data_IF_837161467113
#
_entry.id   IF_837161467113
#
_cell.length_a   1.000
_cell.length_b   1.000
_cell.length_c   1.000
_cell.angle_alpha   90.00
_cell.angle_beta   90.00
_cell.angle_gamma   90.00
#
_symmetry.space_group_name_H-M   'P 1'
#
loop_
_entity.id
_entity.type
_entity.pdbx_description
1 polymer ?
#
# COMPACT_ATOMS: atom_id res chain seq x y z
N UNK A 1 43.49 6.14 13.95
CA UNK A 1 42.92 5.08 14.21
C UNK A 1 42.02 4.25 13.33
N UNK A 2 41.87 2.96 12.85
CA UNK A 2 41.32 2.88 11.57
C UNK A 2 39.75 2.14 12.64
N UNK A 3 39.02 2.36 11.93
CA UNK A 3 37.49 2.08 12.48
C UNK A 3 37.43 0.86 11.53
N UNK A 4 37.61 -0.69 12.30
CA UNK A 4 37.41 -1.84 11.46
C UNK A 4 35.84 -1.98 11.83
N UNK A 5 35.13 -1.62 10.64
CA UNK A 5 33.66 -2.47 10.46
C UNK A 5 33.86 -3.56 11.19
N UNK A 6 32.88 -4.42 11.78
CA UNK A 6 32.64 -5.55 12.47
C UNK A 6 31.51 -6.23 11.59
N UNK A 7 31.10 -6.86 10.86
CA UNK A 7 29.99 -7.67 10.00
C UNK A 7 29.89 -8.85 10.34
N UNK A 8 28.77 -8.86 11.19
CA UNK A 8 27.93 -10.52 11.73
C UNK A 8 27.11 -11.22 10.14
N UNK A 9 27.90 -12.16 9.75
CA UNK A 9 28.00 -12.98 8.38
C UNK A 9 26.71 -14.33 9.12
N UNK A 10 25.56 -14.51 8.00
CA UNK A 10 24.61 -15.55 7.87
C UNK A 10 25.32 -16.22 6.58
N UNK A 11 25.96 -17.78 7.20
CA UNK A 11 26.01 -18.77 5.88
C UNK A 11 24.85 -19.54 5.00
N UNK A 12 25.03 -18.46 4.16
CA UNK A 12 23.99 -19.29 2.93
C UNK A 12 24.82 -20.52 2.25
N UNK A 13 24.27 -21.80 2.48
CA UNK A 13 24.90 -23.14 1.84
C UNK A 13 24.17 -23.01 0.47
N UNK A 14 25.33 -23.09 -0.74
CA UNK A 14 24.94 -22.94 -2.20
C UNK A 14 24.37 -24.62 -2.51
N UNK A 15 24.07 -25.22 -1.12
CA UNK A 15 23.78 -27.15 -1.74
C UNK A 15 22.51 -27.06 -1.67
N UNK A 16 21.80 -26.62 -1.15
CA UNK A 16 20.57 -26.86 -0.89
C UNK A 16 19.59 -26.73 -1.79
N UNK A 17 19.63 -25.71 -2.62
CA UNK A 17 18.60 -25.35 -4.16
C UNK A 17 19.39 -26.36 -4.82
N UNK A 18 20.16 -27.41 -4.87
CA UNK A 18 19.88 -27.84 -6.07
C UNK A 18 19.39 -29.32 -5.71
N UNK A 19 18.25 -29.75 -5.01
CA UNK A 19 18.18 -31.33 -5.14
C UNK A 19 16.40 -31.25 -5.10
N UNK A 20 16.27 -30.21 -5.60
CA UNK A 20 14.73 -29.97 -5.91
C UNK A 20 14.38 -30.64 -7.24
N UNK A 21 14.95 -29.88 -8.17
CA UNK A 21 14.74 -30.14 -9.66
C UNK A 21 15.19 -31.80 -10.48
N UNK A 22 15.47 -32.82 -9.61
CA UNK A 22 15.10 -34.14 -10.51
C UNK A 22 14.17 -34.99 -9.43
N UNK A 23 13.32 -35.07 -10.17
CA UNK A 23 12.43 -35.64 -10.35
C UNK A 23 10.67 -36.17 -10.39
N UNK A 24 10.68 -35.60 -11.52
CA UNK A 24 9.38 -36.47 -12.67
C UNK A 24 9.76 -36.46 -14.18
N UNK A 25 10.25 -36.83 -14.98
CA UNK A 25 9.47 -37.46 -16.01
C UNK A 25 8.88 -38.50 -16.83
N UNK A 26 7.55 -37.99 -17.03
CA UNK A 26 6.38 -38.84 -17.51
C UNK A 26 6.22 -38.34 -18.65
N UNK A 27 6.44 -38.93 -19.74
CA UNK A 27 6.22 -38.87 -20.82
C UNK A 27 4.43 -38.98 -21.42
N UNK A 28 4.01 -38.76 -22.22
CA UNK A 28 2.80 -38.88 -22.87
C UNK A 28 2.56 -37.66 -24.31
N UNK A 29 2.62 -38.08 -25.28
CA UNK A 29 2.03 -37.45 -26.19
C UNK A 29 0.49 -37.30 -26.74
N UNK A 30 0.02 -35.73 -26.75
CA UNK A 30 -0.96 -35.78 -27.76
C UNK A 30 -1.05 -34.31 -28.46
N UNK A 31 -0.84 -34.69 -29.48
CA UNK A 31 -0.42 -33.24 -30.97
C UNK A 31 -1.71 -33.41 -31.22
N UNK A 32 -2.95 -32.14 -31.30
CA UNK A 32 -3.78 -31.72 -32.11
C UNK A 32 -3.42 -30.14 -32.28
N UNK A 33 -2.81 -29.96 -33.76
CA UNK A 33 -3.14 -28.62 -34.55
C UNK A 33 -3.74 -27.13 -34.04
N UNK A 34 -3.15 -26.28 -33.74
CA UNK A 34 -2.94 -25.32 -34.69
C UNK A 34 -4.12 -24.06 -35.08
N UNK A 35 -3.66 -22.93 -34.89
CA UNK A 35 -3.83 -21.50 -33.92
C UNK A 35 -4.75 -20.62 -35.00
N UNK A 36 -5.34 -19.40 -34.04
CA UNK A 36 -6.01 -18.56 -34.29
C UNK A 36 -4.95 -16.95 -33.95
N UNK A 37 -4.16 -16.62 -34.53
CA UNK A 37 -3.47 -15.16 -34.33
C UNK A 37 -4.48 -14.63 -34.83
N UNK A 38 -4.85 -13.39 -33.67
CA UNK A 38 -5.27 -12.11 -33.79
C UNK A 38 -4.48 -10.78 -33.42
N UNK A 39 -3.26 -10.28 -34.29
CA UNK A 39 -2.53 -9.11 -33.34
C UNK A 39 -3.50 -7.69 -33.18
N UNK A 40 -3.85 -7.44 -31.95
CA UNK A 40 -4.22 -6.24 -31.77
C UNK A 40 -3.38 -5.36 -31.89
N UNK A 41 -3.74 -3.85 -32.93
CA UNK A 41 -2.73 -3.07 -33.51
C UNK A 41 -3.11 -1.87 -32.56
N UNK A 42 -1.85 -1.39 -31.66
CA UNK A 42 -1.82 0.13 -30.83
C UNK A 42 -1.89 1.53 -31.92
N UNK A 43 -2.98 1.85 -31.52
CA UNK A 43 -3.38 3.26 -31.97
C UNK A 43 -3.03 4.03 -30.76
N UNK A 44 -2.00 5.29 -31.41
CA UNK A 44 -1.29 6.26 -30.20
C UNK A 44 -2.36 7.52 -29.65
N UNK A 45 -2.81 7.38 -28.50
CA UNK A 45 -4.15 8.21 -28.20
C UNK A 45 -3.27 9.58 -27.77
N UNK A 46 -3.57 10.50 -28.69
CA UNK A 46 -3.44 11.89 -28.93
C UNK A 46 -3.98 12.81 -28.34
N UNK A 47 -3.19 13.47 -27.20
CA UNK A 47 -3.89 15.22 -26.26
C UNK A 47 -3.92 15.54 -26.99
N UNK A 48 -4.75 16.51 -27.16
CA UNK A 48 -5.07 18.07 -27.57
C UNK A 48 -4.86 18.46 -26.42
N UNK A 49 -3.53 19.58 -26.25
CA UNK A 49 -4.28 20.40 -25.03
C UNK A 49 -4.85 21.93 -26.05
N UNK A 50 -5.65 22.64 -25.57
CA UNK A 50 -5.84 23.42 -25.77
C UNK A 50 -6.00 24.73 -24.22
N UNK A 51 -4.86 25.55 -25.29
CA UNK A 51 -4.27 26.82 -23.97
C UNK A 51 -5.38 27.90 -25.31
N UNK A 52 -6.16 28.49 -24.83
CA UNK A 52 -6.71 29.78 -25.47
C UNK A 52 -6.21 30.75 -24.38
N UNK A 53 -5.25 32.01 -25.06
CA UNK A 53 -4.66 32.87 -24.29
C UNK A 53 -5.85 33.87 -24.50
N UNK A 54 -5.75 34.65 -23.33
CA UNK A 54 -6.20 36.20 -22.98
C UNK A 54 -5.98 37.27 -23.53
N UNK A 55 -6.82 37.86 -24.47
CA UNK A 55 -7.06 38.87 -25.03
C UNK A 55 -7.66 40.13 -24.19
N UNK A 56 -6.59 41.34 -23.95
CA UNK A 56 -6.41 42.61 -23.21
C UNK A 56 -7.54 43.63 -24.61
N UNK A 57 -8.27 43.80 -24.14
CA UNK A 57 -8.96 45.43 -24.88
C UNK A 57 -9.71 46.50 -24.18
N UNK A 58 -9.35 47.48 -23.98
CA UNK A 58 -10.01 48.57 -23.10
C UNK A 58 -10.61 49.18 -24.59
N UNK A 59 -11.67 49.76 -23.80
CA UNK A 59 -12.68 50.73 -24.36
C UNK A 59 -13.25 51.90 -23.41
N UNK A 60 -13.18 52.90 -23.41
CA UNK A 60 -13.91 54.22 -22.65
C UNK A 60 -15.32 54.13 -23.44
N UNK A 61 -16.19 55.41 -22.63
CA UNK A 61 -16.88 56.29 -23.22
C UNK A 61 -18.44 56.06 -22.81
N UNK A 62 -19.01 57.17 -21.81
CA UNK A 62 -20.32 57.81 -22.02
C UNK A 62 -21.45 57.69 -21.99
N UNK A 63 -22.00 58.14 -21.15
CA UNK A 63 -23.86 59.16 -20.62
C UNK A 63 -24.85 58.36 -21.89
N UNK A 64 -26.16 57.77 -21.37
CA UNK A 64 -27.02 59.09 -21.64
C UNK A 64 -28.55 57.53 -22.30
N UNK A 65 -29.28 57.66 -21.45
CA UNK A 65 -31.05 57.74 -21.84
C UNK A 65 -31.35 56.93 -22.33
N UNK A 66 -32.74 55.56 -21.87
CA UNK A 66 -33.68 55.81 -21.81
C UNK A 66 -34.34 54.38 -21.41
N UNK A 67 -34.92 54.13 -20.44
CA UNK A 67 -35.92 53.08 -19.94
C UNK A 67 -37.26 53.15 -20.72
N UNK A 68 -37.05 51.68 -21.03
CA UNK A 68 -38.13 51.64 -21.51
C UNK A 68 -38.58 49.90 -21.11
N UNK A 69 -39.30 49.43 -20.80
CA UNK A 69 -40.02 48.68 -20.18
C UNK A 69 -40.05 47.14 -21.31
N UNK A 70 -39.34 46.12 -21.19
CA UNK A 70 -39.97 45.28 -22.00
C UNK A 70 -39.71 43.94 -20.90
N UNK A 71 -40.59 43.42 -20.96
CA UNK A 71 -40.77 41.75 -20.27
C UNK A 71 -40.58 40.56 -21.39
N UNK A 72 -39.31 40.61 -21.58
CA UNK A 72 -38.99 39.13 -22.12
C UNK A 72 -39.01 38.03 -20.94
N UNK A 73 -39.81 37.23 -20.92
CA UNK A 73 -39.36 35.74 -20.54
C UNK A 73 -38.14 35.05 -20.77
N UNK A 74 -37.26 36.08 -19.60
CA UNK A 74 -36.23 34.86 -19.15
C UNK A 74 -36.60 33.70 -18.77
N UNK A 75 -36.71 32.40 -20.00
CA UNK A 75 -36.51 31.28 -19.74
C UNK A 75 -35.70 30.72 -18.45
N UNK A 76 -36.20 30.17 -17.72
CA UNK A 76 -34.95 30.15 -16.73
C UNK A 76 -34.74 28.63 -16.92
N UNK A 77 -33.67 28.22 -17.41
CA UNK A 77 -33.22 26.84 -18.02
C UNK A 77 -32.57 26.53 -16.91
N UNK A 78 -33.11 26.03 -15.74
CA UNK A 78 -32.77 25.72 -14.52
C UNK A 78 -31.83 24.41 -15.45
N UNK A 79 -30.18 24.82 -15.22
CA UNK A 79 -29.38 23.98 -15.34
C UNK A 79 -29.74 22.74 -13.84
N UNK A 80 -29.94 21.84 -14.38
CA UNK A 80 -30.09 20.96 -13.63
C UNK A 80 -28.23 20.48 -13.08
N UNK A 81 -27.95 20.90 -12.10
CA UNK A 81 -26.77 20.74 -11.37
C UNK A 81 -26.81 19.31 -11.16
N UNK A 82 -26.02 18.21 -11.65
CA UNK A 82 -25.30 16.80 -11.30
C UNK A 82 -24.69 16.82 -10.24
N UNK A 83 -25.74 15.99 -9.20
CA UNK A 83 -25.52 15.95 -7.48
C UNK A 83 -23.97 15.39 -8.17
N UNK A 84 -22.98 16.01 -7.05
CA UNK A 84 -22.04 15.22 -6.88
C UNK A 84 -22.25 14.58 -6.02
N UNK A 85 -21.81 12.96 -5.32
CA UNK A 85 -21.32 11.66 -5.28
C UNK A 85 -20.91 12.48 -3.78
N UNK A 86 -21.68 12.27 -2.62
CA UNK A 86 -20.54 12.80 -1.14
C UNK A 86 -20.15 11.54 -0.96
N UNK A 87 -18.47 11.45 -1.29
CA UNK A 87 -18.10 10.92 -1.11
C UNK A 87 -17.09 10.98 0.70
N UNK A 88 -17.44 12.35 1.00
CA UNK A 88 -16.79 13.19 1.96
C UNK A 88 -17.83 12.64 3.59
N UNK A 89 -19.14 12.09 3.03
CA UNK A 89 -20.01 11.42 4.04
C UNK A 89 -20.27 10.26 3.95
N UNK A 90 -19.69 9.41 2.50
CA UNK A 90 -19.34 8.16 2.65
C UNK A 90 -18.83 6.98 3.24
N UNK A 91 -17.52 7.33 2.85
CA UNK A 91 -15.99 7.14 3.33
C UNK A 91 -16.23 6.99 4.79
N UNK A 92 -16.32 8.12 5.52
CA UNK A 92 -16.14 8.35 6.97
C UNK A 92 -17.22 7.58 7.44
N UNK A 93 -18.35 7.20 6.96
CA UNK A 93 -19.38 6.54 7.28
C UNK A 93 -19.48 5.00 8.05
N UNK A 94 -18.66 4.18 6.60
CA UNK A 94 -18.91 2.99 6.37
C UNK A 94 -17.31 2.58 6.85
N UNK A 95 -16.22 3.39 7.15
CA UNK A 95 -15.12 3.33 7.90
C UNK A 95 -15.11 3.01 9.86
N UNK A 96 -16.44 4.01 9.79
CA UNK A 96 -16.62 4.37 11.09
C UNK A 96 -17.22 2.96 11.55
N UNK A 97 -18.01 2.19 10.68
CA UNK A 97 -19.16 1.05 10.81
C UNK A 97 -18.11 -0.45 10.68
N UNK A 98 -16.95 -0.38 9.98
CA UNK A 98 -16.21 -1.27 10.16
C UNK A 98 -15.72 -1.51 11.25
N UNK A 99 -14.61 -0.45 11.29
CA UNK A 99 -14.12 -0.29 13.00
C UNK A 99 -14.95 -0.64 13.94
N UNK A 100 -16.17 -0.20 14.40
CA UNK A 100 -16.92 -0.42 14.96
C UNK A 100 -17.64 -1.89 15.54
N UNK A 101 -17.92 -2.54 14.62
CA UNK A 101 -18.15 -3.87 14.14
C UNK A 101 -17.25 -4.74 13.82
N UNK A 102 -15.90 -4.54 13.92
CA UNK A 102 -14.28 -4.81 13.71
C UNK A 102 -14.58 -6.43 12.76
N UNK A 103 -15.54 -5.58 11.51
CA UNK A 103 -15.67 -6.65 10.31
C UNK A 103 -14.58 -7.26 9.51
N UNK A 104 -13.62 -7.14 9.75
CA UNK A 104 -12.32 -7.38 9.37
C UNK A 104 -11.47 -8.40 10.09
N UNK A 105 -11.81 -8.46 11.30
CA UNK A 105 -11.41 -9.36 12.14
C UNK A 105 -11.10 -10.77 11.70
N UNK A 106 -9.99 -11.14 12.05
CA UNK A 106 -10.12 -12.93 11.79
C UNK A 106 -10.34 -13.44 13.20
N UNK A 107 -10.87 -14.11 13.76
CA UNK A 107 -11.36 -15.22 15.53
C UNK A 107 -10.24 -15.80 15.10
N UNK A 108 -10.01 -15.54 16.65
CA UNK A 108 -8.98 -16.28 16.97
C UNK A 108 -9.21 -17.78 17.06
N UNK A 109 -10.71 -18.09 17.43
CA UNK A 109 -11.63 -19.98 17.47
C UNK A 109 -11.80 -19.91 15.67
N UNK A 110 -11.26 -20.57 14.81
CA UNK A 110 -11.68 -20.25 12.93
C UNK A 110 -12.42 -21.51 12.64
N UNK A 111 -13.40 -21.23 12.35
CA UNK A 111 -14.11 -22.79 11.81
C UNK A 111 -12.91 -23.63 10.46
N UNK A 112 -12.49 -24.22 11.14
CA UNK A 112 -12.01 -25.50 9.86
C UNK A 112 -12.52 -26.09 8.82
N UNK A 113 -13.85 -25.82 9.12
CA UNK A 113 -14.50 -26.47 7.29
C UNK A 113 -14.10 -25.71 6.50
N UNK A 114 -14.10 -24.19 6.70
CA UNK A 114 -13.93 -22.96 5.48
C UNK A 114 -12.32 -22.83 5.19
N UNK A 115 -12.33 -22.86 4.00
CA UNK A 115 -10.61 -22.52 3.00
C UNK A 115 -9.89 -21.44 4.12
N UNK A 116 -9.07 -21.77 4.63
CA UNK A 116 -7.92 -20.53 4.73
C UNK A 116 -7.19 -19.62 3.52
N UNK A 117 -7.12 -18.18 3.51
CA UNK A 117 -6.61 -17.36 2.84
C UNK A 117 -5.51 -16.51 3.78
N UNK A 118 -4.33 -16.01 3.08
CA UNK A 118 -3.43 -15.19 3.78
C UNK A 118 -2.97 -14.45 2.61
N UNK A 119 -3.66 -12.87 2.95
CA UNK A 119 -3.38 -11.71 2.05
C UNK A 119 -1.89 -11.38 2.43
N UNK A 120 -1.02 -11.14 2.01
CA UNK A 120 0.29 -10.42 2.47
C UNK A 120 0.16 -9.06 1.84
N UNK A 121 0.91 -8.00 2.51
CA UNK A 121 1.39 -6.63 1.94
C UNK A 121 2.51 -6.57 2.71
N UNK A 122 3.71 -6.07 1.35
CA UNK A 122 4.90 -5.69 2.36
C UNK A 122 4.77 -4.32 3.17
N UNK A 123 4.31 -4.57 4.67
CA UNK A 123 4.42 -3.17 5.83
C UNK A 123 5.50 -2.18 5.51
N UNK A 124 4.94 -1.30 5.75
CA UNK A 124 6.00 0.47 5.57
C UNK A 124 6.62 0.51 6.48
N UNK A 125 7.48 1.48 5.76
CA UNK A 125 8.43 1.96 6.83
C UNK A 125 8.08 3.10 7.29
N UNK A 126 8.10 3.19 8.16
CA UNK A 126 6.78 4.75 9.39
C UNK A 126 8.39 5.60 9.52
N UNK A 127 9.60 5.98 8.46
CA UNK A 127 10.55 6.31 7.93
C UNK A 127 10.35 8.14 7.35
N UNK A 128 8.86 8.20 6.52
CA UNK A 128 8.46 9.90 6.15
C UNK A 128 7.23 10.27 7.10
N UNK A 129 7.25 11.04 6.34
CA UNK A 129 6.01 11.88 6.98
C UNK A 129 4.58 11.78 5.72
N UNK A 130 4.62 10.34 6.38
CA UNK A 130 3.23 9.50 5.84
C UNK A 130 3.53 8.86 4.70
N UNK A 131 2.44 8.12 4.11
CA UNK A 131 2.36 7.28 2.60
C UNK A 131 2.51 8.15 1.53
N UNK A 132 3.40 7.83 0.86
CA UNK A 132 2.62 8.34 -1.04
C UNK A 132 1.99 7.80 -1.68
N UNK A 133 1.58 8.00 -3.03
CA UNK A 133 0.46 7.64 -3.57
C UNK A 133 0.88 6.09 -4.25
N UNK A 134 2.18 5.70 -3.96
CA UNK A 134 2.73 4.80 -4.70
C UNK A 134 2.46 3.43 -3.50
N UNK A 135 1.95 3.73 -2.21
CA UNK A 135 1.72 2.51 -1.12
C UNK A 135 0.54 2.00 -1.64
N UNK A 136 -0.87 3.01 -1.80
CA UNK A 136 -1.77 2.17 -2.08
C UNK A 136 -2.02 1.56 -2.89
N UNK A 137 -1.05 1.50 -4.03
CA UNK A 137 -0.90 0.54 -5.34
C UNK A 137 -0.82 -0.89 -5.18
N UNK A 138 -0.32 -1.35 -4.43
CA UNK A 138 -0.03 -2.75 -4.09
C UNK A 138 -0.82 -2.76 -3.21
N UNK A 139 -1.10 -2.46 -1.88
CA UNK A 139 -2.45 -2.16 -1.44
C UNK A 139 -3.53 -2.54 -1.84
N UNK A 140 -4.28 -1.85 -2.98
CA UNK A 140 -5.46 -1.86 -3.14
C UNK A 140 -5.83 -3.31 -3.80
N UNK A 141 -4.30 -3.60 -4.49
CA UNK A 141 -4.44 -5.20 -5.49
C UNK A 141 -4.88 -5.90 -4.38
N UNK A 142 -3.94 -6.24 -3.12
CA UNK A 142 -4.60 -7.39 -2.21
C UNK A 142 -6.00 -7.12 -1.65
N UNK A 143 -6.46 -6.10 -1.14
CA UNK A 143 -7.45 -5.72 -0.82
C UNK A 143 -8.50 -6.45 -1.85
N UNK A 144 -8.75 -6.30 -2.90
CA UNK A 144 -9.61 -6.48 -4.14
C UNK A 144 -9.60 -8.11 -3.15
N UNK A 145 -8.57 -9.02 -3.79
CA UNK A 145 -8.07 -10.30 -3.42
C UNK A 145 -8.83 -10.58 -1.84
N UNK A 146 -8.36 -10.24 -1.13
CA UNK A 146 -9.04 -10.28 0.89
C UNK A 146 -10.50 -10.15 0.65
N UNK A 147 -11.60 -9.10 0.43
CA UNK A 147 -12.29 -9.25 -0.08
C UNK A 147 -13.34 -10.08 -0.93
N UNK A 148 -12.35 -9.83 -1.86
CA UNK A 148 -13.33 -11.42 -2.81
C UNK A 148 -13.12 -12.70 -2.04
N UNK A 149 -12.09 -13.04 -1.45
CA UNK A 149 -12.07 -14.27 -0.84
C UNK A 149 -12.57 -14.60 0.26
N UNK A 150 -13.28 -13.56 0.76
CA UNK A 150 -14.58 -13.57 1.94
C UNK A 150 -15.68 -13.46 1.82
N UNK A 151 -16.21 -12.67 0.61
CA UNK A 151 -17.32 -13.36 0.00
C UNK A 151 -17.33 -14.43 -0.88
N UNK A 152 -16.58 -15.13 -1.17
CA UNK A 152 -16.25 -16.69 -1.50
C UNK A 152 -16.00 -17.37 -0.44
N UNK A 153 -16.14 -17.25 0.82
CA UNK A 153 -16.33 -17.92 2.34
C UNK A 153 -15.49 -18.65 3.08
N UNK A 154 -14.14 -17.88 2.40
CA UNK A 154 -12.53 -18.25 3.21
C UNK A 154 -12.80 -17.38 4.69
N UNK A 155 -11.94 -18.10 4.98
CA UNK A 155 -11.02 -17.32 6.46
C UNK A 155 -9.74 -16.34 6.09
N UNK A 156 -9.99 -15.48 5.74
CA UNK A 156 -9.07 -14.26 5.38
C UNK A 156 -8.21 -13.62 6.16
N UNK A 157 -7.43 -13.81 6.42
CA UNK A 157 -5.86 -13.42 7.10
C UNK A 157 -5.44 -12.03 6.53
N UNK A 158 -6.06 -11.21 6.90
CA UNK A 158 -5.33 -9.27 5.91
C UNK A 158 -4.57 -8.66 7.22
N UNK A 159 -3.27 -8.85 7.62
CA UNK A 159 -2.53 -7.92 8.66
C UNK A 159 -1.92 -6.91 8.08
N UNK A 160 -1.43 -5.79 8.82
CA UNK A 160 -0.70 -5.06 8.60
C UNK A 160 0.02 -4.53 9.77
N UNK A 161 1.39 -4.04 9.54
CA UNK A 161 1.95 -3.58 10.59
C UNK A 161 3.05 -2.51 10.40
N UNK A 162 4.30 -2.20 10.84
CA UNK A 162 4.97 -1.41 10.88
C UNK A 162 6.56 -2.30 10.83
N UNK A 163 7.68 -1.99 9.58
CA UNK A 163 8.75 -1.83 9.40
C UNK A 163 9.73 -1.06 9.99
N UNK A 164 10.06 -0.89 11.44
CA UNK A 164 9.93 0.80 12.36
C UNK A 164 11.23 0.83 12.46
N UNK A 165 12.41 -0.22 12.51
CA UNK A 165 14.02 -0.68 12.45
C UNK A 165 15.24 -0.14 11.63
N UNK A 166 15.70 0.09 11.76
CA UNK A 166 16.94 0.44 10.88
C UNK A 166 17.12 1.94 10.10
N UNK A 167 17.80 2.29 9.59
CA UNK A 167 18.51 3.32 8.90
C UNK A 167 17.67 4.44 8.35
N UNK A 168 16.95 3.70 7.95
CA UNK A 168 15.42 4.29 7.44
C UNK A 168 15.14 5.66 8.04
N UNK A 169 14.45 4.80 9.78
CA UNK A 169 13.85 5.41 11.16
C UNK A 169 14.93 6.94 11.37
N UNK A 170 16.03 5.86 11.32
CA UNK A 170 16.85 6.50 12.39
C UNK A 170 17.43 7.98 11.58
N UNK A 171 17.59 7.33 10.23
CA UNK A 171 17.84 9.07 9.36
C UNK A 171 16.51 10.04 9.56
N UNK A 172 15.40 9.75 9.59
CA UNK A 172 14.17 10.60 9.79
C UNK A 172 14.52 11.25 11.09
N UNK A 173 14.96 10.94 12.27
CA UNK A 173 14.67 11.04 13.43
C UNK A 173 16.16 12.29 13.33
N UNK A 174 17.25 11.76 12.60
CA UNK A 174 18.36 12.98 12.42
C UNK A 174 17.95 13.95 11.93
N UNK A 175 17.28 13.51 10.60
CA UNK A 175 16.54 15.21 9.62
C UNK A 175 15.84 15.80 10.48
N UNK A 176 14.75 15.61 11.45
CA UNK A 176 14.07 16.17 12.49
C UNK A 176 14.58 16.57 13.71
N UNK A 177 15.80 16.12 14.04
CA UNK A 177 16.27 16.44 15.52
C UNK A 177 15.11 16.31 16.63
N UNK A 178 15.01 14.61 16.34
CA UNK A 178 13.81 13.99 17.32
C UNK A 178 14.42 12.87 17.54
N UNK A 179 14.13 12.58 18.65
CA UNK A 179 14.48 10.87 19.42
C UNK A 179 13.39 9.60 18.44
N UNK A 180 14.43 9.03 17.73
CA UNK A 180 14.11 7.88 16.53
C UNK A 180 12.27 7.16 17.35
N UNK A 181 12.47 6.83 18.38
CA UNK A 181 11.30 5.67 19.13
C UNK A 181 9.98 6.86 19.14
N UNK A 182 10.09 8.46 19.93
CA UNK A 182 9.22 9.46 19.57
C UNK A 182 8.55 9.59 18.00
N UNK A 183 9.75 9.58 17.48
CA UNK A 183 9.49 10.02 15.80
C UNK A 183 8.61 8.97 14.74
N UNK A 184 9.29 7.74 15.12
CA UNK A 184 8.44 6.52 14.90
C UNK A 184 6.94 6.24 15.10
N UNK A 185 6.96 6.56 16.14
CA UNK A 185 5.47 6.28 16.85
C UNK A 185 4.51 7.51 16.48
N UNK A 186 5.01 8.68 16.09
CA UNK A 186 4.16 9.36 15.73
C UNK A 186 3.90 9.67 14.11
N UNK A 187 4.91 8.67 13.25
CA UNK A 187 4.90 8.29 11.97
C UNK A 187 3.79 7.26 12.28
N UNK A 188 3.75 5.49 12.92
CA UNK A 188 3.11 5.03 12.66
C UNK A 188 1.72 5.61 13.03
N UNK A 189 1.24 6.36 14.16
CA UNK A 189 -0.22 6.57 13.86
C UNK A 189 -0.35 7.37 12.52
N UNK A 190 -0.09 8.14 12.47
CA UNK A 190 -0.16 8.77 10.94
C UNK A 190 -0.38 7.96 9.67
N UNK A 191 0.43 6.99 9.76
CA UNK A 191 0.53 5.84 8.43
C UNK A 191 -1.33 5.07 9.01
N UNK A 192 -1.16 4.82 9.68
CA UNK A 192 -2.74 4.07 10.63
C UNK A 192 -3.83 5.20 9.92
N UNK A 193 -3.99 6.16 10.36
CA UNK A 193 -4.70 7.06 10.16
C UNK A 193 -5.15 6.91 8.56
N UNK A 194 -3.89 7.04 7.41
CA UNK A 194 -4.08 7.27 6.46
C UNK A 194 -4.51 5.87 5.71
N UNK A 195 -4.10 5.00 6.20
CA UNK A 195 -4.68 3.54 5.56
C UNK A 195 -5.96 3.40 5.98
N UNK A 196 -6.72 3.75 7.32
CA UNK A 196 -7.74 3.37 7.57
C UNK A 196 -8.75 4.88 6.50
N UNK A 197 -8.34 5.68 6.13
CA UNK A 197 -8.81 6.46 5.33
C UNK A 197 -8.99 6.16 3.81
N UNK A 198 -8.50 5.23 3.69
CA UNK A 198 -7.97 4.96 2.24
C UNK A 198 -9.46 3.18 2.72
N UNK A 199 -9.72 2.83 3.32
CA UNK A 199 -10.78 1.75 3.42
C UNK A 199 -10.48 0.46 3.21
N UNK A 200 -8.91 0.25 3.58
CA UNK A 200 -8.25 -1.20 3.51
C UNK A 200 -8.81 -2.28 4.73
N UNK A 201 -9.60 -3.51 4.20
CA UNK A 201 -9.72 -4.33 5.43
C UNK A 201 -8.94 -5.41 5.69
N UNK A 202 -7.99 -4.45 6.84
CA UNK A 202 -7.12 -5.19 7.50
C UNK A 202 -7.44 -5.21 8.81
N UNK A 203 -6.66 -6.43 9.17
CA UNK A 203 -7.47 -7.01 10.47
C UNK A 203 -6.19 -5.99 11.54
N UNK A 204 -6.45 -5.04 11.91
CA UNK A 204 -5.83 -4.21 13.16
C UNK A 204 -5.73 -4.90 14.17
N UNK A 205 -6.40 -5.74 15.16
CA UNK A 205 -5.82 -6.44 16.02
C UNK A 205 -5.08 -6.82 16.34
N UNK A 206 -4.33 -7.61 14.73
CA UNK A 206 -2.70 -8.34 14.41
C UNK A 206 -2.23 -6.99 14.45
N UNK A 207 -2.47 -5.83 14.11
CA UNK A 207 -1.36 -4.92 14.01
C UNK A 207 0.40 -5.26 14.87
N UNK A 208 0.87 -4.83 14.29
CA UNK A 208 2.34 -5.01 15.20
C UNK A 208 3.78 -4.10 14.38
N UNK A 209 4.72 -3.64 15.14
CA UNK A 209 5.91 -3.11 14.74
C UNK A 209 6.94 -3.90 15.37
N UNK A 210 8.20 -4.12 14.12
CA UNK A 210 9.10 -4.30 14.63
C UNK A 210 9.83 -3.85 15.69
N UNK A 211 9.85 -2.73 16.32
CA UNK A 211 10.22 -2.16 17.81
C UNK A 211 9.86 -2.61 18.69
N UNK A 212 9.08 -3.37 18.72
CA UNK A 212 8.06 -3.63 19.93
C UNK A 212 8.49 -4.43 21.04
N UNK A 213 9.54 -4.74 22.12
CA UNK A 213 9.88 -6.18 22.82
C UNK A 213 9.22 -7.10 22.67
N UNK A 214 7.88 -7.31 22.52
CA UNK A 214 6.99 -8.28 22.33
C UNK A 214 7.43 -8.65 21.23
N UNK A 215 8.10 -8.08 20.38
CA UNK A 215 8.00 -8.81 18.69
C UNK A 215 9.53 -9.23 18.67
N UNK A 216 10.38 -8.00 18.94
CA UNK A 216 12.04 -8.62 18.53
C UNK A 216 12.67 -9.40 19.34
N UNK A 217 12.15 -9.44 20.66
CA UNK A 217 12.53 -10.69 21.46
C UNK A 217 12.77 -11.74 20.00
N UNK A 218 11.51 -12.13 19.54
CA UNK A 218 11.26 -13.43 18.75
C UNK A 218 12.57 -13.02 17.68
N UNK A 219 13.20 -11.91 17.04
CA UNK A 219 13.97 -11.77 16.13
C UNK A 219 15.41 -12.17 17.02
N UNK A 220 15.33 -11.51 17.98
CA UNK A 220 17.09 -12.20 19.23
C UNK A 220 17.09 -13.63 19.35
N UNK A 221 15.88 -14.31 19.23
CA UNK A 221 15.48 -15.76 19.82
C UNK A 221 16.35 -16.47 18.43
N UNK A 222 15.48 -15.97 17.50
CA UNK A 222 16.44 -16.67 16.05
C UNK A 222 17.53 -16.53 15.88
N UNK A 223 17.73 -15.30 15.91
CA UNK A 223 19.25 -14.85 15.68
C UNK A 223 20.33 -16.31 17.08
N UNK A 224 20.14 -16.08 17.99
CA UNK A 224 20.38 -17.19 19.16
C UNK A 224 19.78 -18.71 18.44
N UNK A 225 19.68 -18.94 17.83
CA UNK A 225 19.18 -20.28 17.00
C UNK A 225 20.04 -20.58 16.12
N UNK A 226 20.21 -19.42 15.20
CA UNK A 226 21.09 -19.64 13.67
C UNK A 226 22.28 -19.27 14.55
N UNK A 227 23.26 -18.85 15.45
CA UNK A 227 24.31 -18.61 15.91
C UNK A 227 24.91 -20.27 17.03
N UNK A 228 23.96 -21.20 17.32
CA UNK A 228 23.77 -22.18 17.81
C UNK A 228 23.81 -23.42 17.03
N UNK A 229 23.57 -23.24 15.95
CA UNK A 229 23.48 -23.77 14.56
C UNK A 229 24.93 -24.00 13.70
N UNK A 230 25.60 -22.61 14.22
CA UNK A 230 27.04 -22.75 13.47
C UNK A 230 26.51 -21.36 12.42
N UNK A 231 25.49 -20.68 12.45
CA UNK A 231 25.17 -20.19 10.99
C UNK A 231 25.22 -19.15 11.10
N UNK A 232 25.64 -18.50 11.92
CA UNK A 232 25.94 -17.15 12.32
C UNK A 232 27.54 -16.65 12.71
N UNK A 233 28.64 -15.82 12.10
CA UNK A 233 29.83 -15.95 12.90
C UNK A 233 30.53 -14.38 12.67
N UNK A 234 31.04 -14.40 13.36
CA UNK A 234 31.71 -13.07 13.37
C UNK A 234 32.98 -13.11 11.93
N UNK A 235 32.71 -12.87 10.89
CA UNK A 235 34.11 -12.05 10.26
C UNK A 235 34.58 -10.68 9.98
N UNK A 236 36.14 -10.58 10.44
CA UNK A 236 37.07 -9.64 9.91
C UNK A 236 36.86 -9.38 8.71
N UNK A 237 35.81 -8.17 8.39
CA UNK A 237 36.23 -7.84 6.79
C UNK A 237 37.96 -6.95 6.73
N UNK A 238 38.56 -7.55 6.13
CA UNK A 238 39.48 -6.91 5.50
C UNK A 238 39.51 -5.89 4.52
N UNK A 239 39.24 -4.68 4.81
CA UNK A 239 38.72 -3.57 3.36
C UNK A 239 40.14 -3.98 2.51
N UNK A 240 39.98 -4.51 1.28
CA UNK A 240 40.74 -4.47 -0.04
C UNK A 240 40.53 -3.71 -1.19
#
# INVERSE_FOLDING_TARGET
>A
MSSHHQILQIRSDPFVLSHCCRHTRLTSSLTLQSPLKRPFSCLPFRWRRSYRGGVRSSTTETHGSKKEALVSETATTSIELKRVYPFHEIEPKWQRYWEDNRIFRTPDDVDTSKPKFYVLDMFPYPSGAGLHVGHPLGYTATDILARLRRMQGYNVLHPMGWDAFGLPAEQYAIETGTHPKTTTLKNIDRFRLQLKSLGFSYDWDRELSTTEPDYYKWTQWIFLQLYKRGLAYQVNKINV
#
